data_IF_747928356598
#
_entry.id   IF_747928356598
#
_cell.length_a   1.000
_cell.length_b   1.000
_cell.length_c   1.000
_cell.angle_alpha   90.00
_cell.angle_beta   90.00
_cell.angle_gamma   90.00
#
_symmetry.space_group_name_H-M   'P 1'
#
loop_
_entity.id
_entity.type
_entity.pdbx_description
1 polymer ?
#
# COMPACT_ATOMS: atom_id res chain seq x y z
N UNK A 1 5.72 28.61 1.19
CA UNK A 1 5.58 28.38 -0.17
C UNK A 1 3.90 28.34 -0.40
N UNK A 2 3.34 29.48 -1.33
CA UNK A 2 1.91 28.99 -1.80
C UNK A 2 1.53 27.97 -2.68
N UNK A 3 0.81 27.17 -2.52
CA UNK A 3 0.79 26.17 -3.31
C UNK A 3 -0.35 26.98 -4.82
N UNK A 4 0.08 26.71 -6.02
CA UNK A 4 -0.35 27.05 -7.31
C UNK A 4 -1.60 25.95 -7.81
N UNK A 5 -3.29 26.19 -7.48
CA UNK A 5 -4.13 25.53 -7.57
C UNK A 5 -4.43 25.18 -8.49
N UNK A 6 -4.35 26.39 -9.65
CA UNK A 6 -4.72 26.25 -11.30
C UNK A 6 -3.69 25.82 -11.89
N UNK A 7 -2.43 25.64 -11.40
CA UNK A 7 -1.54 24.43 -12.04
C UNK A 7 -1.50 23.21 -11.79
N UNK A 8 -1.84 22.76 -10.51
CA UNK A 8 -2.87 21.58 -10.34
C UNK A 8 -3.78 21.02 -10.87
N UNK A 9 -4.61 21.99 -11.17
CA UNK A 9 -5.39 21.87 -12.23
C UNK A 9 -5.53 21.25 -13.64
N UNK A 10 -4.73 22.25 -13.87
CA UNK A 10 -4.07 22.41 -15.23
C UNK A 10 -3.71 20.56 -16.01
N UNK A 11 -3.05 20.38 -14.96
CA UNK A 11 -2.21 19.15 -15.33
C UNK A 11 -2.89 17.93 -15.29
N UNK A 12 -4.38 17.95 -13.81
CA UNK A 12 -4.96 17.23 -13.89
C UNK A 12 -5.70 16.71 -14.95
N UNK A 13 -6.16 18.09 -15.74
CA UNK A 13 -7.20 17.94 -16.76
C UNK A 13 -6.07 17.13 -17.88
N UNK A 14 -5.11 17.89 -18.21
CA UNK A 14 -4.24 17.29 -19.15
C UNK A 14 -3.80 16.28 -18.82
N UNK A 15 -3.84 15.19 -17.83
CA UNK A 15 -3.60 13.46 -17.38
C UNK A 15 -4.58 13.09 -17.73
N UNK A 16 -6.49 13.21 -17.63
CA UNK A 16 -7.28 12.65 -18.01
C UNK A 16 -7.32 12.22 -19.32
N UNK A 17 -7.25 13.83 -20.44
CA UNK A 17 -7.25 14.01 -21.50
C UNK A 17 -6.24 13.02 -22.44
N UNK A 18 -5.25 13.00 -21.63
CA UNK A 18 -3.85 12.13 -21.94
C UNK A 18 -4.08 10.46 -22.19
N UNK A 19 -4.09 9.91 -20.40
CA UNK A 19 -4.10 8.81 -19.87
C UNK A 19 -5.38 8.32 -19.85
N UNK A 20 -6.90 8.53 -19.17
CA UNK A 20 -7.89 7.92 -19.16
C UNK A 20 -8.37 7.49 -19.77
N UNK A 21 -8.74 6.16 -20.16
CA UNK A 21 -9.27 5.43 -21.44
C UNK A 21 -10.83 5.52 -20.69
N UNK A 22 -11.57 4.90 -21.13
CA UNK A 22 -12.99 4.79 -21.20
C UNK A 22 -13.07 3.43 -20.82
N UNK A 23 -13.98 2.56 -19.84
CA UNK A 23 -13.87 1.40 -19.05
C UNK A 23 -13.52 0.32 -20.52
N UNK A 24 -14.73 0.46 -21.61
CA UNK A 24 -14.20 -0.72 -22.49
C UNK A 24 -13.05 -0.46 -23.19
N UNK A 25 -12.13 0.48 -23.30
CA UNK A 25 -11.09 1.08 -24.32
C UNK A 25 -9.87 0.32 -23.58
N UNK A 26 -10.12 -0.02 -22.19
CA UNK A 26 -8.79 -0.28 -21.27
C UNK A 26 -8.63 -1.53 -21.53
N UNK A 27 -7.29 -2.05 -21.63
CA UNK A 27 -7.00 -3.85 -22.05
C UNK A 27 -6.89 -4.17 -20.73
N UNK A 28 -6.94 -5.37 -20.44
CA UNK A 28 -6.46 -6.48 -19.50
C UNK A 28 -5.50 -6.04 -18.84
N UNK A 29 -5.23 -5.95 -17.59
CA UNK A 29 -3.89 -6.12 -16.91
C UNK A 29 -3.29 -6.98 -17.06
N UNK A 30 -1.25 -7.06 -17.34
CA UNK A 30 -0.65 -7.59 -17.53
C UNK A 30 -0.51 -8.23 -15.54
N UNK A 31 -0.46 -7.44 -14.60
CA UNK A 31 -0.21 -7.79 -13.68
C UNK A 31 -0.66 -8.91 -12.98
N UNK A 32 -1.21 -9.26 -13.08
CA UNK A 32 -2.92 -10.42 -13.13
C UNK A 32 -3.23 -9.90 -11.37
N UNK A 33 -3.13 -8.83 -10.98
CA UNK A 33 -3.32 -8.67 -9.45
C UNK A 33 -2.00 -7.79 -8.64
N UNK A 34 -2.93 -7.43 -7.76
CA UNK A 34 -1.37 -7.21 -6.26
C UNK A 34 -1.41 -8.40 -5.42
N UNK A 35 0.12 -8.75 -5.49
CA UNK A 35 0.43 -9.84 -4.49
C UNK A 35 0.48 -9.65 -3.06
N UNK A 36 1.22 -8.39 -2.79
CA UNK A 36 1.06 -7.36 -1.55
C UNK A 36 1.15 -6.04 -1.14
N UNK A 37 0.58 -5.35 -0.46
CA UNK A 37 0.74 -3.66 -0.51
C UNK A 37 1.43 -3.88 0.93
N UNK A 38 2.65 -2.99 1.05
CA UNK A 38 3.36 -2.19 2.33
C UNK A 38 2.80 -1.07 2.47
N UNK A 39 2.91 -0.66 3.92
CA UNK A 39 2.70 0.04 4.74
C UNK A 39 3.67 0.27 5.52
N UNK A 40 3.67 1.85 6.09
CA UNK A 40 4.20 2.07 7.49
C UNK A 40 3.11 2.09 8.49
N UNK A 41 3.67 1.68 9.47
CA UNK A 41 3.10 1.41 11.28
C UNK A 41 3.62 2.37 12.48
N UNK A 42 3.53 2.85 12.91
CA UNK A 42 4.13 3.67 14.05
C UNK A 42 4.38 3.15 15.63
N UNK A 43 3.66 1.45 15.49
CA UNK A 43 3.43 0.91 16.81
C UNK A 43 3.42 -0.64 15.93
N UNK A 44 4.01 -1.73 16.56
CA UNK A 44 4.13 -2.80 15.68
C UNK A 44 3.11 -3.79 16.63
N UNK A 45 2.60 -3.75 17.63
CA UNK A 45 1.72 -4.32 18.46
C UNK A 45 0.33 -3.94 18.15
N UNK A 46 0.30 -2.63 18.29
CA UNK A 46 -0.90 -1.80 18.64
C UNK A 46 -1.54 -2.30 16.70
N UNK A 47 -0.60 -2.32 15.69
CA UNK A 47 -1.01 -2.76 14.31
C UNK A 47 -1.38 -3.94 14.39
N UNK A 48 -0.61 -5.25 14.59
CA UNK A 48 -1.22 -6.52 14.96
C UNK A 48 -2.32 -7.07 15.74
N UNK A 49 -2.22 -6.33 16.90
CA UNK A 49 -3.83 -6.32 17.58
C UNK A 49 -5.36 -5.73 16.55
N UNK A 50 -5.11 -4.38 15.66
CA UNK A 50 -5.94 -4.87 14.63
C UNK A 50 -6.19 -5.23 13.79
N UNK A 51 -5.49 -5.34 12.77
CA UNK A 51 -4.83 -6.36 11.88
C UNK A 51 -5.45 -7.63 12.01
N UNK A 52 -5.21 -8.42 13.23
CA UNK A 52 -5.31 -9.78 13.24
C UNK A 52 -6.63 -9.96 14.57
N UNK A 53 -6.81 -9.08 15.82
CA UNK A 53 -7.88 -9.22 16.41
C UNK A 53 -9.22 -8.64 16.48
N UNK A 54 -9.33 -8.02 15.27
CA UNK A 54 -10.37 -6.71 15.08
C UNK A 54 -10.42 -6.81 13.50
N UNK A 55 -9.64 -7.32 12.67
CA UNK A 55 -10.06 -7.59 10.93
C UNK A 55 -10.13 -9.00 11.00
N UNK A 56 -9.38 -9.48 11.54
CA UNK A 56 -9.12 -11.33 11.89
C UNK A 56 -8.59 -11.27 10.21
N UNK A 57 -7.38 -11.00 10.20
CA UNK A 57 -6.74 -10.98 9.11
C UNK A 57 -5.08 -11.91 9.93
N UNK A 58 -4.96 -13.13 9.88
CA UNK A 58 -3.77 -13.87 10.75
C UNK A 58 -2.57 -13.18 10.04
N UNK A 59 -1.87 -12.96 11.23
CA UNK A 59 -0.21 -12.80 11.05
C UNK A 59 0.61 -14.16 10.89
N UNK A 60 1.14 -13.46 9.66
CA UNK A 60 1.46 -14.66 8.38
C UNK A 60 3.39 -14.93 8.97
N UNK A 61 3.90 -13.89 8.76
CA UNK A 61 5.25 -13.64 8.61
C UNK A 61 6.00 -11.92 9.74
N UNK A 62 6.89 -12.38 10.16
CA UNK A 62 7.43 -11.46 10.89
C UNK A 62 9.09 -11.88 10.81
N UNK A 63 9.81 -10.80 10.73
CA UNK A 63 10.80 -10.80 10.57
C UNK A 63 12.17 -9.56 10.33
N UNK A 64 12.98 -9.41 11.14
CA UNK A 64 14.01 -7.85 10.47
C UNK A 64 14.23 -7.67 9.11
N UNK A 65 13.69 -6.06 9.00
CA UNK A 65 13.94 -5.31 7.43
C UNK A 65 15.39 -5.82 7.45
N UNK A 66 15.20 -6.13 5.90
CA UNK A 66 16.51 -6.41 5.88
C UNK A 66 17.40 -5.09 4.78
N UNK A 67 16.87 -4.47 4.75
CA UNK A 67 17.34 -2.88 4.38
C UNK A 67 17.55 -1.76 5.60
N UNK A 68 17.03 -2.31 6.60
CA UNK A 68 17.02 -1.16 7.90
C UNK A 68 17.52 -2.15 8.93
N UNK A 69 18.19 -2.04 9.86
CA UNK A 69 18.39 -3.15 10.95
C UNK A 69 17.44 -2.39 12.12
N UNK A 70 17.11 -2.99 12.79
CA UNK A 70 16.69 -2.90 14.01
C UNK A 70 14.56 -2.74 13.49
N UNK A 71 14.37 -2.36 12.06
CA UNK A 71 12.96 -2.21 11.88
C UNK A 71 12.73 -3.73 11.69
N UNK A 72 10.79 -3.73 11.99
CA UNK A 72 10.36 -5.11 11.83
C UNK A 72 9.50 -4.73 10.17
N UNK A 73 9.52 -6.09 9.82
CA UNK A 73 8.67 -6.07 8.60
C UNK A 73 8.20 -7.64 8.90
N UNK A 74 6.27 -7.34 8.65
CA UNK A 74 5.69 -8.37 8.64
C UNK A 74 4.27 -7.97 8.33
N UNK A 75 3.31 -9.31 8.10
CA UNK A 75 3.16 -9.88 7.14
C UNK A 75 1.45 -10.40 7.55
N UNK A 76 0.27 -9.79 7.24
CA UNK A 76 -1.39 -10.16 7.50
C UNK A 76 -1.95 -10.91 5.90
N UNK A 77 -2.49 -12.16 6.18
CA UNK A 77 -3.03 -12.22 4.68
C UNK A 77 -4.26 -12.14 4.93
N UNK A 78 -4.61 -11.13 3.79
CA UNK A 78 -6.10 -10.70 3.37
C UNK A 78 -6.92 -11.16 2.56
N UNK A 79 -6.69 -12.41 2.50
CA UNK A 79 -7.96 -13.17 1.53
C UNK A 79 -6.80 -13.22 -0.20
N UNK A 80 -7.67 -14.38 -0.69
CA UNK A 80 -7.43 -14.25 -2.06
C UNK A 80 -5.83 -14.44 -2.45
N UNK A 81 -5.08 -14.93 -1.40
CA UNK A 81 -3.42 -15.10 -1.83
C UNK A 81 -2.68 -13.74 -1.66
N UNK A 82 -3.33 -12.40 -1.14
CA UNK A 82 -2.94 -11.09 -1.21
C UNK A 82 -2.39 -11.08 0.45
N UNK A 83 -1.67 -10.19 0.80
CA UNK A 83 -1.21 -9.81 1.64
C UNK A 83 -1.15 -8.39 2.00
N UNK A 84 -1.25 -7.68 3.56
CA UNK A 84 -0.86 -6.76 3.72
C UNK A 84 0.30 -6.55 4.41
N UNK A 85 1.50 -5.92 4.14
CA UNK A 85 2.67 -5.87 4.75
C UNK A 85 2.87 -4.59 5.50
N UNK A 86 3.37 -4.20 6.91
CA UNK A 86 3.87 -3.29 7.58
C UNK A 86 5.46 -2.74 7.85
N UNK A 87 5.95 -2.03 7.88
CA UNK A 87 7.24 -1.66 8.75
C UNK A 87 7.07 -0.54 9.65
N UNK A 88 8.01 -0.25 10.83
CA UNK A 88 7.66 0.12 11.97
C UNK A 88 9.18 1.14 11.83
N UNK A 89 9.66 1.12 11.05
CA UNK A 89 11.02 2.21 11.06
C UNK A 89 11.90 3.11 11.89
N UNK A 90 12.30 2.60 13.08
CA UNK A 90 12.63 2.58 14.74
C UNK A 90 13.37 3.72 13.74
N UNK A 91 13.60 4.92 14.33
CA UNK A 91 14.47 6.43 13.71
C UNK A 91 13.42 7.71 13.88
#
# INVERSE_FOLDING_TARGET
>A
MTIDLEALAADRGRIVATYLRDKPARSPSSARGVHHVALISADVERTVRFYQDVLEFPLTEVFENRDLPGSTHFFFDCGHGNAIAFFDLPG
#
